data_IF_966232723344
#
_entry.id   IF_966232723344
#
_cell.length_a   1.000
_cell.length_b   1.000
_cell.length_c   1.000
_cell.angle_alpha   90.00
_cell.angle_beta   90.00
_cell.angle_gamma   90.00
#
_symmetry.space_group_name_H-M   'P 1'
#
loop_
_entity.id
_entity.type
_entity.pdbx_description
1 polymer ?
2 non-polymer ?
3 non-polymer ?
4 water ?
#
# COMPACT_ATOMS: atom_id res chain seq x y z
N UNK A 2 -1.50 20.27 -22.92
CA UNK A 2 -1.88 19.54 -21.70
C UNK A 2 -0.69 19.56 -20.75
N UNK A 3 0.53 19.46 -21.29
CA UNK A 3 1.68 19.24 -20.44
C UNK A 3 1.82 20.46 -19.54
N UNK A 4 1.75 21.63 -20.18
CA UNK A 4 1.91 22.88 -19.47
C UNK A 4 0.66 23.14 -18.61
N UNK A 5 -0.52 22.74 -19.14
CA UNK A 5 -1.78 22.88 -18.43
C UNK A 5 -1.63 22.10 -17.14
N UNK A 6 -1.01 20.92 -17.27
CA UNK A 6 -0.94 19.96 -16.20
C UNK A 6 0.02 20.47 -15.13
N UNK A 7 1.11 21.08 -15.59
CA UNK A 7 2.16 21.51 -14.70
C UNK A 7 1.65 22.66 -13.82
N UNK A 8 1.05 23.65 -14.49
CA UNK A 8 0.38 24.76 -13.86
C UNK A 8 -0.65 24.30 -12.83
N UNK A 9 -1.37 23.25 -13.14
CA UNK A 9 -2.40 22.86 -12.20
C UNK A 9 -1.79 22.22 -10.95
N UNK A 10 -0.81 21.34 -11.18
CA UNK A 10 -0.08 20.70 -10.08
C UNK A 10 0.85 21.69 -9.37
N UNK A 11 1.31 22.77 -10.03
CA UNK A 11 1.98 23.83 -9.29
C UNK A 11 1.09 24.36 -8.15
N UNK A 12 -0.19 24.52 -8.40
CA UNK A 12 -1.10 25.03 -7.40
C UNK A 12 -1.33 24.05 -6.25
N UNK A 13 -1.07 22.75 -6.37
CA UNK A 13 -1.46 21.89 -5.25
C UNK A 13 -0.25 21.46 -4.43
N UNK A 14 0.95 21.93 -4.80
CA UNK A 14 2.16 21.59 -4.08
C UNK A 14 2.70 22.86 -3.42
N UNK A 15 3.70 22.70 -2.55
CA UNK A 15 4.36 23.82 -1.91
C UNK A 15 5.26 24.43 -2.95
N UNK A 16 5.51 25.75 -2.89
CA UNK A 16 6.36 26.38 -3.88
C UNK A 16 7.85 26.15 -3.64
N UNK A 17 8.63 26.39 -4.68
CA UNK A 17 10.06 26.38 -4.48
C UNK A 17 10.61 24.98 -4.64
N UNK A 18 11.75 24.74 -3.98
CA UNK A 18 12.58 23.60 -4.28
C UNK A 18 13.30 23.19 -2.99
N UNK A 19 13.17 21.94 -2.49
CA UNK A 19 13.69 21.64 -1.14
C UNK A 19 15.21 21.45 -0.95
N UNK A 20 16.02 21.74 -1.96
CA UNK A 20 17.45 21.93 -1.75
C UNK A 20 17.71 22.94 -0.65
N UNK A 21 16.91 24.01 -0.60
CA UNK A 21 16.78 24.86 0.59
C UNK A 21 17.13 24.20 1.93
N UNK A 22 16.70 22.99 2.21
CA UNK A 22 16.93 22.48 3.57
C UNK A 22 17.61 21.10 3.52
N UNK A 23 17.70 20.47 2.33
CA UNK A 23 18.12 19.06 2.16
C UNK A 23 19.48 18.93 1.47
N UNK A 24 20.35 18.07 2.00
CA UNK A 24 21.61 17.75 1.34
C UNK A 24 21.66 16.26 1.07
N UNK A 25 22.70 15.79 0.36
CA UNK A 25 23.02 14.36 0.26
C UNK A 25 21.83 13.57 -0.28
N UNK A 26 21.42 13.95 -1.52
CA UNK A 26 20.39 13.27 -2.30
C UNK A 26 21.07 12.08 -2.93
N UNK A 27 20.65 10.87 -2.51
CA UNK A 27 21.23 9.62 -2.96
C UNK A 27 20.08 8.69 -3.26
N UNK A 28 20.05 8.08 -4.46
CA UNK A 28 18.93 7.20 -4.82
C UNK A 28 18.99 5.91 -4.01
N UNK A 29 17.86 5.30 -3.66
CA UNK A 29 17.85 4.05 -2.89
C UNK A 29 16.95 2.99 -3.52
N UNK A 30 15.95 3.40 -4.29
CA UNK A 30 14.86 2.55 -4.72
C UNK A 30 14.39 3.06 -6.09
N UNK A 31 13.31 2.50 -6.61
CA UNK A 31 12.91 2.79 -7.98
C UNK A 31 11.69 1.96 -8.30
N UNK A 32 10.54 2.61 -8.46
CA UNK A 32 9.33 1.99 -8.98
C UNK A 32 9.00 2.48 -10.38
N UNK A 33 7.77 2.16 -10.82
CA UNK A 33 7.23 2.59 -12.10
C UNK A 33 7.04 4.11 -12.15
N UNK A 34 6.21 4.70 -11.22
CA UNK A 34 5.94 6.15 -11.13
C UNK A 34 7.28 6.90 -11.09
N UNK A 35 8.26 6.37 -10.35
CA UNK A 35 9.68 6.68 -10.59
C UNK A 35 10.61 6.37 -9.40
N UNK A 36 11.70 7.14 -9.29
CA UNK A 36 12.79 6.89 -8.35
C UNK A 36 12.48 7.38 -6.93
N UNK A 37 13.34 6.99 -5.95
CA UNK A 37 13.29 7.46 -4.57
C UNK A 37 14.69 7.76 -4.03
N UNK A 38 14.90 8.92 -3.35
CA UNK A 38 16.16 9.22 -2.68
C UNK A 38 15.99 9.34 -1.19
N UNK A 39 17.09 9.12 -0.48
CA UNK A 39 17.27 9.77 0.79
C UNK A 39 17.93 11.11 0.57
N UNK A 40 17.62 12.01 1.49
CA UNK A 40 18.28 13.28 1.70
C UNK A 40 18.31 13.51 3.22
N UNK A 41 19.14 14.47 3.64
CA UNK A 41 19.29 14.87 5.05
C UNK A 41 18.89 16.34 5.24
N UNK A 42 18.35 16.58 6.45
CA UNK A 42 17.97 17.93 6.87
C UNK A 42 19.24 18.66 7.30
N UNK A 43 19.59 19.70 6.51
CA UNK A 43 20.84 20.41 6.61
C UNK A 43 21.14 20.87 8.03
N UNK A 44 20.11 21.35 8.75
CA UNK A 44 20.27 21.89 10.10
C UNK A 44 20.31 20.80 11.18
N UNK A 45 19.98 19.53 10.87
CA UNK A 45 19.89 18.52 11.93
C UNK A 45 20.46 17.19 11.48
N UNK A 46 20.42 16.96 10.15
CA UNK A 46 20.73 15.67 9.54
C UNK A 46 19.68 14.65 9.90
N UNK A 47 18.44 15.10 10.17
CA UNK A 47 17.27 14.24 10.11
C UNK A 47 17.19 13.74 8.66
N UNK A 48 16.99 12.43 8.49
CA UNK A 48 16.79 11.83 7.18
C UNK A 48 15.33 11.89 6.73
N UNK A 49 15.16 12.35 5.49
CA UNK A 49 13.92 12.16 4.77
C UNK A 49 14.09 11.25 3.55
N UNK A 50 12.93 10.84 3.01
CA UNK A 50 12.79 10.22 1.70
C UNK A 50 12.18 11.22 0.73
N UNK A 51 12.71 11.25 -0.49
CA UNK A 51 12.15 12.08 -1.55
C UNK A 51 11.83 11.18 -2.75
N UNK A 52 10.58 11.15 -3.19
CA UNK A 52 10.18 10.47 -4.39
C UNK A 52 10.11 11.48 -5.52
N UNK A 53 10.80 11.18 -6.63
CA UNK A 53 10.89 12.03 -7.79
C UNK A 53 10.10 11.40 -8.92
N UNK A 54 9.15 12.11 -9.51
CA UNK A 54 8.28 11.51 -10.51
C UNK A 54 8.22 12.45 -11.71
N UNK A 55 8.57 11.92 -12.87
CA UNK A 55 8.58 12.66 -14.11
C UNK A 55 7.16 12.83 -14.61
N UNK A 56 6.75 14.05 -14.89
CA UNK A 56 5.37 14.25 -15.31
C UNK A 56 5.18 13.73 -16.72
N UNK A 57 6.27 13.52 -17.46
CA UNK A 57 6.20 13.19 -18.89
C UNK A 57 6.27 11.68 -19.11
N UNK A 58 6.97 10.97 -18.22
CA UNK A 58 7.00 9.50 -18.16
C UNK A 58 5.78 8.97 -17.39
N UNK A 59 4.65 9.65 -17.26
CA UNK A 59 3.55 8.92 -16.62
C UNK A 59 2.62 8.31 -17.68
N UNK A 60 2.09 7.13 -17.32
CA UNK A 60 1.00 6.44 -18.02
C UNK A 60 -0.33 7.17 -17.81
N UNK A 61 -0.66 7.58 -16.58
CA UNK A 61 -1.85 8.37 -16.37
C UNK A 61 -1.51 9.59 -15.51
N UNK A 62 -1.14 10.71 -16.16
CA UNK A 62 -0.66 11.90 -15.50
C UNK A 62 -1.51 12.27 -14.27
N UNK A 63 -2.83 12.16 -14.35
CA UNK A 63 -3.74 12.65 -13.33
C UNK A 63 -3.64 11.83 -12.05
N UNK A 64 -2.95 10.72 -12.13
CA UNK A 64 -2.84 9.86 -10.97
C UNK A 64 -1.81 10.47 -10.04
N UNK A 65 -1.07 11.47 -10.53
CA UNK A 65 -0.07 12.15 -9.73
C UNK A 65 -0.72 13.01 -8.63
N UNK A 66 -1.97 13.45 -8.80
CA UNK A 66 -2.54 14.26 -7.76
C UNK A 66 -2.60 13.43 -6.49
N UNK A 67 -2.86 12.13 -6.64
CA UNK A 67 -2.95 11.27 -5.48
C UNK A 67 -1.67 11.20 -4.64
N UNK A 68 -0.51 11.25 -5.33
CA UNK A 68 0.80 11.09 -4.71
C UNK A 68 0.95 12.10 -3.56
N UNK A 69 0.15 13.18 -3.60
CA UNK A 69 0.25 14.34 -2.71
C UNK A 69 -0.97 14.43 -1.81
N UNK A 70 -2.18 14.29 -2.33
CA UNK A 70 -3.35 14.75 -1.59
C UNK A 70 -3.80 13.70 -0.57
N UNK A 71 -3.65 12.41 -0.91
CA UNK A 71 -4.01 11.32 0.02
C UNK A 71 -3.18 11.45 1.32
N UNK A 72 -1.90 11.83 1.26
CA UNK A 72 -1.05 11.82 2.46
C UNK A 72 -1.34 13.14 3.20
N UNK A 73 -1.58 14.23 2.47
CA UNK A 73 -1.96 15.46 3.12
C UNK A 73 -3.34 15.39 3.77
N UNK A 74 -4.33 14.64 3.22
CA UNK A 74 -5.66 14.77 3.78
C UNK A 74 -5.99 13.61 4.71
N UNK A 75 -5.19 12.55 4.72
CA UNK A 75 -5.43 11.44 5.62
C UNK A 75 -4.21 11.16 6.48
N UNK A 76 -3.72 12.16 7.22
CA UNK A 76 -2.71 11.84 8.21
C UNK A 76 -3.29 10.89 9.26
N UNK A 77 -2.45 9.97 9.77
CA UNK A 77 -2.86 8.85 10.59
C UNK A 77 -1.57 8.07 10.95
N UNK A 78 -1.56 7.39 12.12
CA UNK A 78 -0.34 6.74 12.62
C UNK A 78 0.15 5.58 11.74
N UNK A 79 -0.73 5.03 10.90
CA UNK A 79 -0.42 4.01 9.91
C UNK A 79 -0.46 4.60 8.51
N UNK A 80 -0.40 5.92 8.34
CA UNK A 80 -0.14 6.38 6.99
C UNK A 80 1.19 7.12 6.95
N UNK A 81 2.00 6.77 5.93
CA UNK A 81 3.30 7.41 5.73
C UNK A 81 3.11 8.90 5.82
N UNK A 82 3.98 9.57 6.57
CA UNK A 82 3.92 11.02 6.73
C UNK A 82 4.60 11.73 5.56
N UNK A 83 3.91 12.70 4.95
CA UNK A 83 4.46 13.62 3.98
C UNK A 83 4.65 14.97 4.65
N UNK A 84 5.86 15.54 4.48
CA UNK A 84 6.23 16.86 4.94
C UNK A 84 5.94 17.97 3.93
N UNK A 85 6.21 17.75 2.63
CA UNK A 85 6.02 18.80 1.63
C UNK A 85 5.99 18.18 0.24
N UNK A 86 5.68 18.99 -0.77
CA UNK A 86 5.58 18.53 -2.14
C UNK A 86 5.99 19.69 -3.01
N UNK A 87 6.54 19.41 -4.20
CA UNK A 87 7.18 20.44 -5.01
C UNK A 87 7.18 19.98 -6.46
N UNK A 88 7.21 20.94 -7.38
CA UNK A 88 7.49 20.78 -8.79
C UNK A 88 8.92 21.24 -8.98
N UNK A 89 9.78 20.39 -9.54
CA UNK A 89 11.15 20.79 -9.81
C UNK A 89 11.45 20.48 -11.26
N UNK A 90 11.83 21.48 -12.05
CA UNK A 90 11.80 21.30 -13.50
C UNK A 90 10.48 20.63 -13.87
N UNK A 91 10.51 19.42 -14.43
CA UNK A 91 9.24 18.77 -14.74
C UNK A 91 9.12 17.44 -13.98
N UNK A 92 9.63 17.43 -12.74
CA UNK A 92 9.46 16.31 -11.82
C UNK A 92 8.62 16.76 -10.62
N UNK A 93 7.72 15.91 -10.14
CA UNK A 93 7.03 16.07 -8.86
C UNK A 93 7.89 15.39 -7.78
N UNK A 94 8.28 16.16 -6.77
CA UNK A 94 8.99 15.66 -5.61
C UNK A 94 8.10 15.69 -4.36
N UNK A 95 8.03 14.57 -3.68
CA UNK A 95 7.31 14.50 -2.44
C UNK A 95 8.30 14.09 -1.37
N UNK A 96 8.38 14.95 -0.35
CA UNK A 96 9.22 14.69 0.81
C UNK A 96 8.39 14.05 1.93
N UNK A 97 8.88 12.93 2.45
CA UNK A 97 8.21 12.08 3.41
C UNK A 97 9.17 11.65 4.52
N UNK A 98 8.63 11.09 5.61
CA UNK A 98 9.47 10.57 6.68
C UNK A 98 10.25 9.44 5.99
N UNK A 99 11.47 9.18 6.46
CA UNK A 99 12.15 8.00 6.02
C UNK A 99 11.90 6.92 7.07
N UNK A 100 11.34 5.81 6.59
CA UNK A 100 11.03 4.62 7.37
C UNK A 100 12.12 3.55 7.22
N UNK A 101 12.94 3.40 8.26
CA UNK A 101 14.20 2.67 8.16
C UNK A 101 14.01 1.18 7.87
N UNK A 102 12.86 0.57 8.21
CA UNK A 102 12.66 -0.86 8.05
C UNK A 102 12.29 -1.39 6.66
N UNK A 103 12.07 -0.54 5.70
CA UNK A 103 11.85 -0.98 4.35
C UNK A 103 10.43 -1.46 4.12
N UNK A 104 10.28 -2.14 2.99
CA UNK A 104 9.00 -2.61 2.56
C UNK A 104 8.75 -4.01 3.13
N UNK A 105 7.46 -4.36 3.35
CA UNK A 105 7.06 -5.67 3.85
C UNK A 105 7.53 -6.79 2.90
N UNK A 106 7.58 -6.55 1.58
CA UNK A 106 8.05 -7.52 0.62
C UNK A 106 9.39 -8.11 1.07
N UNK A 107 10.32 -7.28 1.49
CA UNK A 107 11.63 -7.80 1.82
C UNK A 107 11.44 -8.87 2.89
N UNK A 108 10.56 -8.59 3.85
CA UNK A 108 10.40 -9.56 4.90
C UNK A 108 9.76 -10.86 4.39
N UNK A 109 8.64 -10.72 3.70
CA UNK A 109 7.82 -11.89 3.40
C UNK A 109 8.54 -12.88 2.46
N UNK A 110 9.52 -12.41 1.67
CA UNK A 110 10.33 -13.21 0.77
C UNK A 110 11.46 -13.90 1.52
N UNK A 111 12.05 -13.30 2.55
CA UNK A 111 13.25 -13.86 3.15
C UNK A 111 13.01 -14.63 4.46
N UNK A 112 11.99 -14.25 5.24
CA UNK A 112 11.65 -14.89 6.51
C UNK A 112 10.20 -15.37 6.51
N UNK A 113 9.83 -16.12 7.57
CA UNK A 113 8.44 -16.56 7.84
C UNK A 113 7.91 -15.82 9.07
N UNK A 114 7.04 -14.86 8.84
CA UNK A 114 6.48 -14.13 9.96
C UNK A 114 5.62 -15.04 10.86
N UNK A 115 5.59 -14.81 12.20
CA UNK A 115 4.59 -15.46 13.03
C UNK A 115 3.30 -14.63 13.07
N UNK A 116 2.30 -15.19 13.76
CA UNK A 116 0.92 -14.72 13.68
C UNK A 116 0.82 -13.37 14.40
N UNK A 117 1.59 -13.26 15.48
CA UNK A 117 1.71 -12.01 16.18
C UNK A 117 2.12 -10.93 15.20
N UNK A 118 3.22 -11.17 14.46
CA UNK A 118 3.63 -10.16 13.50
C UNK A 118 2.55 -9.92 12.45
N UNK A 119 1.84 -10.97 12.07
CA UNK A 119 0.90 -10.90 10.96
C UNK A 119 -0.36 -10.09 11.32
N UNK A 120 -0.86 -10.40 12.52
CA UNK A 120 -1.93 -9.64 13.10
C UNK A 120 -1.53 -8.16 13.23
N UNK A 121 -0.36 -7.88 13.83
CA UNK A 121 0.16 -6.53 13.89
C UNK A 121 0.03 -5.79 12.54
N UNK A 122 0.57 -6.37 11.48
CA UNK A 122 0.46 -5.78 10.16
C UNK A 122 -1.01 -5.67 9.73
N UNK A 123 -1.82 -6.65 10.08
CA UNK A 123 -3.22 -6.63 9.68
C UNK A 123 -3.97 -5.49 10.37
N UNK A 124 -3.74 -5.28 11.67
CA UNK A 124 -4.40 -4.19 12.40
C UNK A 124 -4.07 -2.83 11.73
N UNK A 125 -2.76 -2.59 11.62
CA UNK A 125 -2.20 -1.41 11.01
C UNK A 125 -2.97 -1.04 9.76
N UNK A 126 -2.95 -1.93 8.78
CA UNK A 126 -3.45 -1.63 7.44
C UNK A 126 -4.97 -1.41 7.46
N UNK A 127 -5.61 -2.13 8.37
CA UNK A 127 -7.06 -2.04 8.52
C UNK A 127 -7.43 -0.69 9.11
N UNK A 128 -6.64 -0.20 10.10
CA UNK A 128 -6.86 1.14 10.64
C UNK A 128 -6.81 2.22 9.54
N UNK A 129 -5.72 2.25 8.75
CA UNK A 129 -5.63 3.13 7.61
C UNK A 129 -6.84 2.96 6.68
N UNK A 130 -7.16 1.69 6.32
CA UNK A 130 -8.21 1.38 5.35
C UNK A 130 -9.61 1.70 5.89
N UNK A 131 -9.80 1.79 7.21
CA UNK A 131 -11.11 2.14 7.77
C UNK A 131 -11.42 3.64 7.55
N UNK A 132 -10.38 4.43 7.73
CA UNK A 132 -10.39 5.85 7.55
C UNK A 132 -10.50 6.18 6.07
N UNK A 133 -9.59 5.74 5.22
CA UNK A 133 -9.77 6.03 3.79
C UNK A 133 -11.18 5.69 3.29
N UNK A 134 -11.64 4.46 3.62
CA UNK A 134 -12.90 3.91 3.15
C UNK A 134 -14.12 4.63 3.77
N UNK A 135 -14.07 5.05 5.04
CA UNK A 135 -15.13 5.88 5.59
C UNK A 135 -15.36 7.13 4.72
N UNK A 136 -14.33 7.66 4.02
CA UNK A 136 -14.49 8.79 3.09
C UNK A 136 -14.69 8.38 1.63
N UNK A 137 -14.72 7.07 1.33
CA UNK A 137 -15.04 6.57 0.01
C UNK A 137 -13.83 6.55 -0.92
N UNK A 138 -12.62 6.66 -0.34
CA UNK A 138 -11.32 6.40 -1.01
C UNK A 138 -10.96 4.91 -0.98
N UNK A 139 -10.81 4.35 -2.19
CA UNK A 139 -10.32 3.00 -2.41
C UNK A 139 -8.81 3.04 -2.67
N UNK A 140 -8.03 2.24 -1.94
CA UNK A 140 -6.60 2.25 -2.16
C UNK A 140 -6.27 1.67 -3.52
N UNK A 141 -6.63 0.42 -3.74
CA UNK A 141 -6.53 -0.25 -5.04
C UNK A 141 -5.13 -0.81 -5.32
N UNK A 142 -4.17 -0.64 -4.41
CA UNK A 142 -2.90 -1.37 -4.60
C UNK A 142 -2.29 -1.89 -3.31
N UNK A 143 -3.16 -2.50 -2.50
CA UNK A 143 -2.74 -3.20 -1.30
C UNK A 143 -1.97 -4.45 -1.71
N UNK A 144 -0.71 -4.44 -1.26
CA UNK A 144 0.23 -5.54 -1.37
C UNK A 144 1.37 -5.27 -0.41
N UNK A 145 2.33 -6.19 -0.33
CA UNK A 145 3.39 -6.13 0.67
C UNK A 145 4.36 -5.01 0.30
N UNK A 146 4.54 -4.79 -1.01
CA UNK A 146 5.34 -3.67 -1.51
C UNK A 146 4.79 -2.31 -1.02
N UNK A 147 3.47 -2.25 -0.75
CA UNK A 147 2.82 -1.00 -0.46
C UNK A 147 2.97 -0.66 1.00
N UNK A 148 3.70 -1.50 1.76
CA UNK A 148 3.67 -1.37 3.22
C UNK A 148 5.09 -1.13 3.66
N UNK A 149 5.30 -0.15 4.55
CA UNK A 149 6.59 0.16 5.09
C UNK A 149 6.54 0.03 6.60
N UNK A 150 7.73 -0.22 7.12
CA UNK A 150 7.99 -0.59 8.49
C UNK A 150 9.06 0.34 8.96
N UNK A 151 8.90 0.87 10.17
CA UNK A 151 9.96 1.65 10.82
C UNK A 151 10.92 0.68 11.52
N UNK A 152 12.10 1.25 11.90
CA UNK A 152 13.11 0.54 12.68
C UNK A 152 12.39 -0.15 13.83
N UNK A 153 11.42 0.55 14.49
CA UNK A 153 10.86 0.15 15.77
C UNK A 153 9.61 -0.70 15.57
N UNK A 154 9.29 -1.02 14.31
CA UNK A 154 8.26 -2.00 13.97
C UNK A 154 6.83 -1.44 13.88
N UNK A 155 6.65 -0.11 13.76
CA UNK A 155 5.34 0.36 13.36
C UNK A 155 5.16 0.16 11.84
N UNK A 156 3.90 0.00 11.40
CA UNK A 156 3.55 -0.27 10.03
C UNK A 156 2.81 0.93 9.45
N UNK A 157 3.14 1.28 8.22
CA UNK A 157 2.43 2.32 7.54
C UNK A 157 2.12 1.97 6.09
N UNK A 158 0.98 2.45 5.67
CA UNK A 158 0.61 2.22 4.30
C UNK A 158 1.18 3.36 3.47
N UNK A 159 1.60 3.01 2.25
CA UNK A 159 2.26 3.86 1.32
C UNK A 159 1.65 3.59 -0.06
N UNK A 160 2.21 4.22 -1.11
CA UNK A 160 1.92 4.04 -2.54
C UNK A 160 0.43 4.33 -2.85
N UNK A 161 0.06 5.62 -2.82
CA UNK A 161 -1.33 5.97 -3.02
C UNK A 161 -1.67 6.40 -4.45
N UNK A 162 -0.78 6.23 -5.44
CA UNK A 162 -1.01 6.73 -6.79
C UNK A 162 -2.27 6.14 -7.46
N UNK A 163 -2.73 4.99 -6.98
CA UNK A 163 -3.85 4.29 -7.60
C UNK A 163 -5.20 4.59 -6.94
N UNK A 164 -5.21 5.47 -5.92
CA UNK A 164 -6.44 5.75 -5.19
C UNK A 164 -7.55 6.27 -6.12
N UNK A 165 -8.79 5.90 -5.82
CA UNK A 165 -9.97 6.50 -6.43
C UNK A 165 -11.01 6.68 -5.32
N UNK A 166 -12.07 7.44 -5.60
CA UNK A 166 -12.93 7.99 -4.55
C UNK A 166 -14.39 7.72 -4.98
N UNK A 167 -15.25 7.56 -3.99
CA UNK A 167 -16.60 7.08 -4.25
C UNK A 167 -17.61 7.89 -3.42
N UNK A 168 -18.75 8.18 -4.06
CA UNK A 168 -19.74 9.11 -3.56
C UNK A 168 -21.14 8.60 -3.84
N UNK A 169 -22.13 9.51 -3.88
CA UNK A 169 -23.48 9.11 -4.22
C UNK A 169 -23.63 9.21 -5.74
N UNK A 170 -22.87 10.08 -6.40
CA UNK A 170 -23.00 10.23 -7.84
C UNK A 170 -22.22 9.16 -8.59
N UNK A 171 -21.02 8.81 -8.10
CA UNK A 171 -20.28 7.66 -8.58
C UNK A 171 -20.00 6.72 -7.40
N UNK A 172 -20.88 5.72 -7.10
CA UNK A 172 -20.79 4.91 -5.87
C UNK A 172 -19.87 3.74 -6.05
N UNK A 173 -19.70 3.35 -7.32
CA UNK A 173 -18.72 2.34 -7.73
C UNK A 173 -17.66 2.96 -8.66
N UNK A 174 -16.46 2.34 -8.77
CA UNK A 174 -15.52 2.65 -9.84
C UNK A 174 -15.52 1.56 -10.90
N UNK A 175 -14.81 1.78 -12.00
CA UNK A 175 -14.97 0.84 -13.09
C UNK A 175 -13.62 0.52 -13.73
N UNK A 177 -9.90 -0.86 -14.57
CA UNK A 177 -9.01 -1.98 -14.33
C UNK A 177 -7.70 -1.46 -13.75
N UNK A 178 -7.70 -1.19 -12.45
CA UNK A 178 -6.50 -0.74 -11.75
C UNK A 178 -6.10 -1.72 -10.65
N UNK A 179 -4.79 -1.99 -10.51
CA UNK A 179 -4.23 -2.70 -9.37
C UNK A 179 -3.02 -3.55 -9.75
N UNK A 180 -2.59 -4.44 -8.85
CA UNK A 180 -1.52 -5.32 -9.25
C UNK A 180 -2.14 -6.69 -9.54
N UNK A 181 -1.97 -7.24 -10.79
CA UNK A 181 -2.69 -8.44 -11.19
C UNK A 181 -2.97 -9.53 -10.16
N UNK A 182 -1.93 -10.07 -9.50
CA UNK A 182 -2.12 -11.13 -8.48
C UNK A 182 -2.86 -10.67 -7.21
N UNK A 183 -2.96 -9.35 -6.91
CA UNK A 183 -3.67 -8.87 -5.73
C UNK A 183 -5.05 -8.32 -6.09
N UNK A 184 -5.52 -8.47 -7.33
CA UNK A 184 -6.73 -7.82 -7.77
C UNK A 184 -7.97 -8.62 -7.41
N UNK A 185 -9.04 -7.99 -6.91
CA UNK A 185 -10.31 -8.69 -6.67
C UNK A 185 -11.00 -9.21 -7.93
N UNK A 186 -11.64 -10.38 -7.76
CA UNK A 186 -12.40 -11.01 -8.84
C UNK A 186 -13.41 -10.07 -9.48
N UNK A 187 -14.15 -9.27 -8.70
CA UNK A 187 -15.13 -8.37 -9.33
C UNK A 187 -14.39 -7.30 -10.15
N UNK A 188 -13.26 -6.80 -9.60
CA UNK A 188 -12.45 -5.84 -10.32
C UNK A 188 -12.05 -6.45 -11.67
N UNK A 189 -11.61 -7.72 -11.66
CA UNK A 189 -11.02 -8.35 -12.85
C UNK A 189 -12.05 -8.61 -13.92
N UNK A 190 -13.23 -9.02 -13.46
CA UNK A 190 -14.30 -9.37 -14.38
C UNK A 190 -15.06 -8.10 -14.78
N UNK A 191 -14.51 -6.92 -14.38
CA UNK A 191 -14.86 -5.61 -14.94
C UNK A 191 -16.28 -5.24 -14.50
N UNK A 192 -16.65 -5.70 -13.29
CA UNK A 192 -17.88 -5.37 -12.60
C UNK A 192 -17.64 -4.11 -11.74
N UNK A 193 -18.60 -3.19 -11.55
CA UNK A 193 -18.33 -1.98 -10.78
C UNK A 193 -18.10 -2.34 -9.32
N UNK A 194 -17.21 -1.62 -8.64
CA UNK A 194 -16.69 -2.09 -7.38
C UNK A 194 -16.50 -0.88 -6.45
N UNK A 195 -16.39 -1.16 -5.15
CA UNK A 195 -16.18 -0.18 -4.10
C UNK A 195 -14.91 -0.57 -3.34
N UNK A 196 -14.77 -0.18 -2.03
CA UNK A 196 -13.59 -0.38 -1.17
C UNK A 196 -13.39 -1.82 -0.75
N UNK A 197 -14.32 -2.68 -1.17
CA UNK A 197 -14.23 -4.07 -0.81
C UNK A 197 -13.07 -4.66 -1.61
N UNK A 198 -12.53 -3.94 -2.62
CA UNK A 198 -11.47 -4.52 -3.42
C UNK A 198 -10.19 -4.50 -2.62
N UNK A 199 -10.11 -3.57 -1.66
CA UNK A 199 -8.94 -3.51 -0.81
C UNK A 199 -8.88 -4.71 0.09
N UNK A 200 -10.04 -5.18 0.56
CA UNK A 200 -10.09 -6.17 1.64
C UNK A 200 -9.61 -7.50 1.06
N UNK A 201 -9.98 -7.78 -0.21
CA UNK A 201 -9.60 -8.99 -0.90
C UNK A 201 -8.10 -8.95 -1.11
N UNK A 202 -7.61 -7.77 -1.52
CA UNK A 202 -6.18 -7.58 -1.72
C UNK A 202 -5.47 -7.75 -0.40
N UNK A 203 -6.09 -7.37 0.74
CA UNK A 203 -5.46 -7.55 2.05
C UNK A 203 -5.31 -9.03 2.35
N UNK A 204 -6.33 -9.80 1.97
CA UNK A 204 -6.30 -11.25 2.13
C UNK A 204 -5.07 -11.83 1.43
N UNK A 205 -4.99 -11.51 0.13
CA UNK A 205 -3.91 -11.96 -0.72
C UNK A 205 -2.59 -11.59 -0.09
N UNK A 206 -2.56 -10.49 0.64
CA UNK A 206 -1.33 -10.14 1.34
C UNK A 206 -1.07 -11.05 2.55
N UNK A 207 -2.10 -11.43 3.27
CA UNK A 207 -1.95 -12.43 4.32
C UNK A 207 -1.28 -13.72 3.78
N UNK A 208 -1.77 -14.20 2.64
CA UNK A 208 -1.20 -15.32 1.93
C UNK A 208 0.27 -15.03 1.59
N UNK A 209 0.61 -13.81 1.21
CA UNK A 209 2.03 -13.46 1.12
C UNK A 209 2.75 -13.81 2.42
N UNK A 210 2.16 -13.39 3.53
CA UNK A 210 2.91 -13.35 4.77
C UNK A 210 3.18 -14.77 5.25
N UNK A 211 2.26 -15.70 4.88
CA UNK A 211 2.29 -17.11 5.30
C UNK A 211 3.03 -18.04 4.32
N UNK A 212 2.71 -17.88 3.03
CA UNK A 212 3.22 -18.72 1.96
C UNK A 212 4.41 -18.07 1.24
N UNK A 213 4.67 -16.78 1.41
CA UNK A 213 5.85 -16.18 0.83
C UNK A 213 5.51 -15.51 -0.50
N UNK A 214 4.40 -15.88 -1.12
CA UNK A 214 3.97 -15.26 -2.35
C UNK A 214 2.46 -15.37 -2.48
N UNK A 215 1.84 -14.61 -3.38
CA UNK A 215 0.43 -14.79 -3.58
C UNK A 215 0.17 -15.86 -4.64
N UNK A 216 -1.09 -16.30 -4.73
CA UNK A 216 -1.46 -17.36 -5.64
C UNK A 216 -1.05 -17.10 -7.08
N UNK A 217 -0.68 -18.15 -7.82
CA UNK A 217 -0.46 -18.13 -9.26
C UNK A 217 0.68 -17.16 -9.55
N UNK A 218 1.57 -16.91 -8.56
CA UNK A 218 2.63 -15.94 -8.78
C UNK A 218 3.47 -16.37 -9.98
N UNK A 219 3.47 -17.68 -10.26
CA UNK A 219 4.35 -18.15 -11.31
C UNK A 219 3.60 -18.14 -12.67
N UNK A 220 2.34 -17.69 -12.73
CA UNK A 220 1.65 -17.56 -14.01
C UNK A 220 1.88 -16.16 -14.60
N UNK A 221 1.90 -15.96 -15.95
CA UNK A 221 2.02 -14.60 -16.50
C UNK A 221 0.77 -13.82 -16.10
N UNK A 222 0.88 -12.50 -15.86
CA UNK A 222 -0.22 -11.72 -15.27
C UNK A 222 -1.63 -11.93 -15.87
N UNK A 223 -1.78 -11.93 -17.20
CA UNK A 223 -3.11 -12.02 -17.82
C UNK A 223 -3.76 -13.39 -17.53
N UNK A 224 -2.98 -14.47 -17.65
CA UNK A 224 -3.41 -15.83 -17.27
C UNK A 224 -3.77 -15.93 -15.78
N UNK A 225 -2.92 -15.45 -14.84
CA UNK A 225 -3.26 -15.34 -13.42
C UNK A 225 -4.62 -14.66 -13.20
N UNK A 226 -4.83 -13.49 -13.81
CA UNK A 226 -6.10 -12.77 -13.69
C UNK A 226 -7.28 -13.68 -14.09
N UNK A 227 -7.11 -14.35 -15.24
CA UNK A 227 -8.09 -15.32 -15.70
C UNK A 227 -8.40 -16.30 -14.55
N UNK A 228 -7.41 -16.75 -13.76
CA UNK A 228 -7.63 -17.81 -12.77
C UNK A 228 -8.35 -17.28 -11.53
N UNK A 229 -7.98 -16.09 -11.07
CA UNK A 229 -8.66 -15.47 -9.95
C UNK A 229 -10.10 -15.22 -10.32
N UNK A 230 -10.27 -14.83 -11.60
CA UNK A 230 -11.58 -14.56 -12.16
C UNK A 230 -12.46 -15.79 -11.97
N UNK A 231 -11.95 -16.99 -12.35
CA UNK A 231 -12.73 -18.19 -12.65
C UNK A 231 -12.78 -19.17 -11.48
N UNK A 232 -11.71 -19.21 -10.67
CA UNK A 232 -11.58 -20.23 -9.65
C UNK A 232 -12.21 -19.69 -8.37
N UNK A 233 -12.28 -20.54 -7.36
CA UNK A 233 -12.83 -20.21 -6.06
C UNK A 233 -11.75 -19.51 -5.25
N UNK A 234 -12.08 -18.97 -4.05
CA UNK A 234 -11.08 -18.36 -3.19
C UNK A 234 -9.88 -19.32 -3.03
N UNK A 235 -8.67 -18.76 -3.21
CA UNK A 235 -7.43 -19.50 -3.15
C UNK A 235 -7.09 -20.04 -1.78
N UNK A 236 -6.47 -21.22 -1.80
CA UNK A 236 -6.08 -21.98 -0.63
C UNK A 236 -4.73 -21.44 -0.16
N UNK A 237 -4.49 -21.50 1.15
CA UNK A 237 -3.14 -21.44 1.70
C UNK A 237 -2.35 -22.72 1.42
N UNK A 238 -1.16 -22.69 0.86
CA UNK A 238 -0.31 -23.89 0.80
C UNK A 238 0.05 -24.46 2.17
N UNK A 239 0.36 -23.54 3.10
CA UNK A 239 0.73 -23.83 4.48
C UNK A 239 -0.47 -23.73 5.44
N UNK A 240 -1.66 -24.13 4.98
CA UNK A 240 -2.88 -24.13 5.83
C UNK A 240 -2.60 -24.77 7.20
N UNK A 241 -1.86 -25.88 7.16
CA UNK A 241 -1.64 -26.70 8.32
C UNK A 241 -0.76 -26.01 9.34
N UNK A 242 -0.26 -24.83 8.97
CA UNK A 242 0.72 -24.14 9.78
C UNK A 242 0.04 -22.96 10.47
N UNK A 243 -1.24 -22.68 10.19
CA UNK A 243 -1.88 -21.48 10.70
C UNK A 243 -2.97 -21.85 11.72
N UNK A 244 -3.20 -20.99 12.70
CA UNK A 244 -4.24 -21.24 13.68
C UNK A 244 -5.63 -21.13 13.06
N UNK A 245 -6.64 -21.79 13.67
CA UNK A 245 -8.04 -21.60 13.28
C UNK A 245 -8.47 -20.14 13.15
N UNK A 246 -7.85 -19.31 13.98
CA UNK A 246 -8.21 -17.93 14.10
C UNK A 246 -7.72 -17.11 12.91
N UNK A 247 -6.45 -17.27 12.48
CA UNK A 247 -5.96 -16.66 11.24
C UNK A 247 -6.78 -17.09 10.01
N UNK A 248 -7.20 -18.36 10.02
CA UNK A 248 -8.08 -18.91 9.00
C UNK A 248 -9.49 -18.32 9.09
N UNK A 249 -10.03 -18.17 10.30
CA UNK A 249 -11.33 -17.53 10.43
C UNK A 249 -11.27 -16.16 9.78
N UNK A 250 -10.22 -15.42 10.20
CA UNK A 250 -9.93 -14.10 9.69
C UNK A 250 -9.80 -14.15 8.18
N UNK A 251 -8.90 -14.96 7.65
CA UNK A 251 -8.71 -14.89 6.22
C UNK A 251 -9.97 -15.25 5.42
N UNK A 252 -10.82 -16.17 5.93
CA UNK A 252 -12.05 -16.56 5.25
C UNK A 252 -13.04 -15.39 5.11
N UNK A 253 -12.96 -14.39 6.01
CA UNK A 253 -13.84 -13.23 5.95
C UNK A 253 -13.33 -12.23 4.91
N UNK A 254 -12.09 -12.45 4.39
CA UNK A 254 -11.47 -11.54 3.44
C UNK A 254 -11.59 -12.08 2.02
N UNK A 255 -11.35 -13.38 1.86
CA UNK A 255 -11.32 -13.89 0.51
C UNK A 255 -12.69 -14.49 0.19
N UNK A 256 -13.68 -13.58 0.07
CA UNK A 256 -15.05 -13.90 -0.26
C UNK A 256 -15.35 -13.35 -1.64
N UNK A 257 -15.66 -14.21 -2.61
CA UNK A 257 -15.87 -13.81 -3.99
C UNK A 257 -16.94 -12.72 -4.07
N UNK A 258 -18.03 -12.87 -3.28
CA UNK A 258 -19.12 -11.91 -3.31
C UNK A 258 -18.80 -10.77 -2.36
N UNK A 259 -18.59 -9.58 -2.95
CA UNK A 259 -18.09 -8.43 -2.18
C UNK A 259 -18.99 -7.99 -1.02
N UNK A 260 -20.27 -8.41 -1.09
CA UNK A 260 -21.27 -8.03 -0.09
C UNK A 260 -21.10 -8.91 1.15
N UNK A 261 -20.80 -10.18 0.90
CA UNK A 261 -20.55 -11.13 1.96
C UNK A 261 -19.19 -10.82 2.54
N UNK A 262 -18.32 -10.21 1.74
CA UNK A 262 -16.98 -9.82 2.21
C UNK A 262 -17.06 -8.80 3.36
N UNK A 263 -16.32 -9.11 4.42
CA UNK A 263 -16.24 -8.23 5.57
C UNK A 263 -15.59 -6.90 5.16
N UNK A 264 -16.02 -5.83 5.86
CA UNK A 264 -15.47 -4.49 5.81
C UNK A 264 -14.35 -4.36 6.85
N UNK A 265 -13.58 -3.26 6.70
CA UNK A 265 -12.43 -2.96 7.53
C UNK A 265 -12.88 -2.71 8.95
N UNK A 266 -13.97 -1.97 9.06
CA UNK A 266 -14.69 -1.72 10.32
C UNK A 266 -15.09 -3.03 11.01
N UNK A 267 -15.73 -3.93 10.25
CA UNK A 267 -16.14 -5.20 10.83
C UNK A 267 -14.89 -5.93 11.34
N UNK A 268 -13.81 -5.98 10.52
CA UNK A 268 -12.61 -6.79 10.80
C UNK A 268 -11.76 -6.30 11.96
N UNK A 269 -11.88 -5.02 12.33
CA UNK A 269 -11.05 -4.54 13.41
C UNK A 269 -11.47 -5.21 14.71
N UNK A 270 -12.73 -5.69 14.76
CA UNK A 270 -13.23 -6.39 15.94
C UNK A 270 -12.95 -7.88 15.94
N UNK A 271 -12.37 -8.44 14.86
CA UNK A 271 -12.09 -9.87 14.78
C UNK A 271 -11.06 -10.23 15.84
N UNK A 272 -11.20 -11.38 16.52
CA UNK A 272 -10.28 -11.73 17.61
C UNK A 272 -8.94 -12.24 17.13
N UNK A 273 -8.76 -12.39 15.81
CA UNK A 273 -7.47 -12.76 15.26
C UNK A 273 -6.44 -11.70 15.63
N UNK A 274 -6.93 -10.44 15.77
CA UNK A 274 -6.10 -9.25 15.95
C UNK A 274 -5.74 -8.98 17.40
N UNK A 275 -6.40 -9.62 18.35
CA UNK A 275 -5.92 -9.54 19.72
C UNK A 275 -4.48 -10.06 19.81
N UNK A 276 -4.10 -10.89 18.81
CA UNK A 276 -2.84 -11.62 18.84
C UNK A 276 -1.66 -10.70 18.58
N UNK A 277 -2.01 -9.46 18.19
CA UNK A 277 -1.08 -8.50 17.61
C UNK A 277 -0.09 -8.04 18.67
N UNK A 278 1.18 -8.06 18.26
CA UNK A 278 2.30 -7.77 19.14
C UNK A 278 2.77 -6.34 18.96
N UNK A 279 3.62 -5.84 19.88
CA UNK A 279 4.13 -4.47 19.78
C UNK A 279 4.85 -4.23 18.45
N UNK A 280 5.08 -2.95 18.06
CA UNK A 280 6.17 -2.59 17.15
C UNK A 280 7.44 -3.44 17.27
N UNK A 281 7.89 -3.69 18.52
CA UNK A 281 9.19 -4.28 18.85
C UNK A 281 9.31 -5.78 18.47
N UNK A 282 8.15 -6.44 18.25
CA UNK A 282 8.04 -7.84 17.87
C UNK A 282 8.35 -8.02 16.37
N UNK A 283 8.14 -6.96 15.58
CA UNK A 283 8.36 -6.96 14.14
C UNK A 283 9.82 -6.65 13.77
N UNK A 284 10.52 -5.94 14.67
CA UNK A 284 11.86 -5.40 14.50
C UNK A 284 12.89 -6.47 14.11
N UNK A 285 12.85 -7.70 14.68
CA UNK A 285 13.78 -8.78 14.28
C UNK A 285 13.69 -9.35 12.85
N UNK A 286 12.60 -9.07 12.15
CA UNK A 286 12.44 -9.53 10.77
C UNK A 286 13.16 -8.64 9.74
N UNK A 287 13.63 -7.45 10.16
CA UNK A 287 14.37 -6.52 9.31
C UNK A 287 15.74 -7.12 8.95
N UNK A 288 16.19 -6.81 7.72
CA UNK A 288 17.37 -7.42 7.10
C UNK A 288 18.60 -7.02 7.93
N UNK A 289 18.64 -5.75 8.39
CA UNK A 289 19.69 -5.21 9.25
C UNK A 289 20.10 -6.23 10.32
N UNK A 290 19.16 -6.55 11.22
CA UNK A 290 19.44 -7.33 12.43
C UNK A 290 19.35 -8.83 12.12
N UNK A 291 18.32 -9.25 11.35
CA UNK A 291 18.30 -10.58 10.75
C UNK A 291 19.57 -10.71 9.89
#
# INVERSE_FOLDING_TARGET
>A
SSHEQFRAALQLVVDPGDPRSYLDNFIKIGEGSTGIVCIATVRSSGKLVAVKKMDLRKQQRRELLFNEVVIMRDYQHENVVEMYNSYLVGDELWVVMEFLEGGALTDIVTHTRMNEEQIAAVCLAVLQALSVLHAQGVIHRDIKSDSILLTHDGRVKLSDFGFCAQVSKEVPRRKXLVGTPYWMAPELISRLPYGPEVDIWSLGIMVIEMVDGEPPYFNEPPLKAMKMIRDNLPPRLKNLHKVSPSLKGFLDRLLVRDPAQRATAAELLKHPFLAKAGPPASIVPLMRQNRTR
#
